data_IF_052358591438
#
_entry.id   IF_052358591438
#
_cell.length_a   1.000
_cell.length_b   1.000
_cell.length_c   1.000
_cell.angle_alpha   90.00
_cell.angle_beta   90.00
_cell.angle_gamma   90.00
#
_symmetry.space_group_name_H-M   'P 1'
#
loop_
_entity.id
_entity.type
_entity.pdbx_description
1 polymer ?
#
# COMPACT_ATOMS: atom_id res chain seq x y z
N UNK A 1 21.87 -10.78 -1.04
CA UNK A 1 22.26 -9.59 -0.30
C UNK A 1 21.87 -8.33 -0.52
N UNK A 2 20.79 -8.28 -1.42
CA UNK A 2 19.69 -7.11 -1.58
C UNK A 2 18.79 -7.34 -1.69
N UNK A 3 18.06 -6.02 -0.43
CA UNK A 3 16.66 -6.56 -0.24
C UNK A 3 16.27 -5.05 0.69
N UNK A 4 15.05 -4.69 -0.03
CA UNK A 4 14.35 -2.98 0.99
C UNK A 4 14.17 -3.41 2.14
N UNK A 5 14.45 -2.10 2.58
CA UNK A 5 13.58 -2.00 4.31
C UNK A 5 12.25 -2.09 3.85
N UNK A 6 11.81 -2.17 4.93
CA UNK A 6 9.87 -1.89 4.85
C UNK A 6 9.72 -0.64 4.17
N UNK A 7 10.36 0.47 4.48
CA UNK A 7 9.79 2.01 3.81
C UNK A 7 9.79 1.78 2.28
N UNK A 8 10.82 1.55 1.67
CA UNK A 8 11.32 1.30 0.47
C UNK A 8 10.36 0.08 -0.30
N UNK A 9 9.97 -0.98 0.23
CA UNK A 9 9.02 -1.94 -0.41
C UNK A 9 7.88 -0.80 -0.29
N UNK A 10 7.46 -0.04 0.70
CA UNK A 10 6.00 0.28 0.46
C UNK A 10 6.06 1.73 -0.70
N UNK A 11 7.16 2.32 -0.26
CA UNK A 11 7.41 3.70 -1.85
C UNK A 11 7.01 3.00 -3.29
N UNK A 12 7.58 1.99 -2.93
CA UNK A 12 7.68 0.46 -4.58
C UNK A 12 6.43 0.41 -4.97
N UNK A 13 5.40 -0.28 -3.95
CA UNK A 13 4.33 -0.19 -4.04
C UNK A 13 3.36 0.45 -4.02
N UNK A 14 3.78 2.01 -3.84
CA UNK A 14 2.66 3.26 -3.95
C UNK A 14 3.22 4.28 -4.56
N UNK A 15 4.11 5.15 -4.13
CA UNK A 15 4.68 6.07 -5.08
C UNK A 15 5.54 6.27 -5.91
N UNK A 16 6.19 5.12 -5.78
CA UNK A 16 7.54 4.78 -7.27
C UNK A 16 6.42 3.97 -7.98
N UNK A 17 5.38 2.80 -7.80
CA UNK A 17 4.76 2.47 -8.51
C UNK A 17 3.88 3.04 -9.27
N UNK A 18 3.39 4.25 -8.98
CA UNK A 18 2.92 5.38 -9.16
C UNK A 18 3.46 6.05 -10.53
N UNK A 19 4.86 6.25 -10.10
CA UNK A 19 5.45 6.65 -10.47
C UNK A 19 5.82 6.43 -11.96
N UNK A 20 6.23 4.90 -11.95
CA UNK A 20 6.52 4.04 -13.10
C UNK A 20 5.59 4.05 -14.13
N UNK A 21 3.95 4.24 -13.39
CA UNK A 21 2.96 4.45 -14.55
C UNK A 21 2.88 5.89 -14.78
N UNK A 22 3.50 7.03 -14.57
CA UNK A 22 3.09 8.12 -14.96
C UNK A 22 1.83 9.07 -14.25
N UNK A 23 1.29 8.54 -13.39
CA UNK A 23 0.11 8.48 -12.30
C UNK A 23 0.38 9.30 -11.10
N UNK A 24 1.93 9.75 -10.32
CA UNK A 24 2.21 10.39 -9.74
C UNK A 24 1.49 11.39 -9.40
N UNK A 25 1.00 12.12 -10.40
CA UNK A 25 -0.35 13.24 -10.18
C UNK A 25 -1.63 12.48 -9.67
N UNK A 26 -1.75 11.62 -9.89
CA UNK A 26 -3.85 10.71 -9.18
C UNK A 26 -3.63 9.74 -8.17
N UNK A 27 -1.86 8.90 -7.96
CA UNK A 27 -2.31 7.96 -7.21
C UNK A 27 -1.24 7.81 -6.22
N UNK A 28 -0.83 6.88 -5.17
CA UNK A 28 -0.07 6.85 -4.72
C UNK A 28 0.57 6.95 -3.60
N UNK A 29 -0.56 8.23 -2.74
CA UNK A 29 -0.80 8.92 -1.98
C UNK A 29 -1.50 9.14 -1.43
N UNK A 30 -1.89 8.78 -0.05
CA UNK A 30 -2.92 9.69 0.74
C UNK A 30 -3.37 11.10 1.01
N UNK A 31 -3.83 11.64 -0.55
CA UNK A 31 -3.48 13.19 -0.20
C UNK A 31 -5.14 13.86 -1.37
N UNK A 32 -5.59 15.08 -0.59
CA UNK A 32 -6.77 15.10 -1.17
C UNK A 32 -6.70 15.24 -2.85
N UNK A 33 -7.63 15.26 -3.33
CA UNK A 33 -7.92 15.33 -4.60
C UNK A 33 -7.02 14.00 -5.77
N UNK A 34 -6.44 13.06 -4.43
CA UNK A 34 -5.84 11.68 -5.22
C UNK A 34 -7.06 10.79 -5.56
N UNK A 35 -6.77 9.82 -6.48
CA UNK A 35 -7.30 8.12 -6.19
C UNK A 35 -8.06 8.24 -4.69
N UNK A 36 -9.01 7.64 -4.12
CA UNK A 36 -9.56 6.58 -3.40
C UNK A 36 -8.67 5.52 -3.23
N UNK A 37 -7.88 5.19 -3.53
CA UNK A 37 -7.21 3.83 -3.68
C UNK A 37 -6.55 3.39 -2.24
N UNK A 38 -7.11 2.60 -1.34
CA UNK A 38 -6.48 2.64 -0.44
C UNK A 38 -6.44 0.79 0.08
N UNK A 39 -5.69 0.26 0.84
CA UNK A 39 -5.82 -0.87 1.76
C UNK A 39 -5.54 -1.41 3.01
N UNK A 40 -6.52 -1.63 3.94
CA UNK A 40 -6.60 -1.70 5.62
C UNK A 40 -5.49 -3.08 5.79
N UNK A 41 -4.56 -2.58 6.36
CA UNK A 41 -4.26 -4.63 7.17
C UNK A 41 -4.91 -4.93 8.30
N UNK A 42 -4.47 -6.18 8.44
CA UNK A 42 -4.80 -6.48 9.74
C UNK A 42 -4.22 -6.32 10.78
N UNK A 43 -2.71 -5.86 10.29
CA UNK A 43 -2.11 -5.43 11.21
C UNK A 43 -0.94 -4.44 10.94
N UNK A 44 -0.46 -3.84 11.96
CA UNK A 44 0.37 -3.03 11.90
C UNK A 44 2.24 -3.25 11.59
N UNK A 45 2.45 -3.02 10.27
CA UNK A 45 3.57 -4.10 9.48
C UNK A 45 5.17 -3.12 10.19
N UNK A 46 4.90 -1.89 10.77
CA UNK A 46 6.04 -1.11 11.08
C UNK A 46 6.27 -1.76 12.56
N UNK A 47 5.04 -2.77 13.07
CA UNK A 47 5.36 -3.05 14.38
C UNK A 47 5.44 -5.14 14.10
N UNK A 48 5.48 -5.43 13.28
CA UNK A 48 5.20 -7.17 12.68
C UNK A 48 7.03 -7.38 12.73
N UNK A 49 7.11 -8.45 13.04
CA UNK A 49 8.76 -8.90 12.60
C UNK A 49 8.58 -9.39 11.17
N UNK A 50 9.51 -9.09 10.68
CA UNK A 50 9.81 -9.42 9.19
C UNK A 50 9.44 -10.97 8.58
N UNK A 51 9.64 -11.73 9.25
CA UNK A 51 9.63 -13.42 9.25
C UNK A 51 7.88 -13.60 9.45
N UNK A 52 7.07 -12.38 10.14
CA UNK A 52 5.59 -12.65 10.75
C UNK A 52 4.88 -12.18 9.53
N UNK A 53 5.86 -10.67 8.73
CA UNK A 53 4.63 -10.42 7.40
C UNK A 53 3.61 -10.99 6.53
N UNK A 54 4.16 -11.89 6.40
CA UNK A 54 3.35 -13.37 5.16
C UNK A 54 1.87 -13.55 5.84
N UNK A 55 2.04 -13.14 7.65
CA UNK A 55 0.70 -13.60 8.00
C UNK A 55 -0.42 -12.27 7.83
N UNK A 56 -0.20 -11.03 7.66
CA UNK A 56 -0.43 -10.25 7.21
C UNK A 56 -1.36 -9.80 6.36
N UNK A 57 -2.88 -9.41 6.20
CA UNK A 57 -4.02 -9.57 5.15
C UNK A 57 -4.32 -8.25 5.01
N UNK A 58 -5.12 -8.19 3.71
CA UNK A 58 -5.82 -6.71 3.55
C UNK A 58 -7.11 -7.57 4.46
N UNK A 59 -7.57 -6.07 5.48
CA UNK A 59 -9.36 -6.63 5.57
C UNK A 59 -10.09 -5.64 5.00
N UNK A 60 -9.45 -4.51 4.16
CA UNK A 60 -10.39 -3.65 3.62
C UNK A 60 -9.80 -3.26 1.98
N UNK A 61 -10.15 -3.56 1.03
CA UNK A 61 -9.91 -2.39 -0.37
C UNK A 61 -10.52 -2.26 -0.93
N UNK A 62 -10.18 -0.80 -0.97
CA UNK A 62 -10.93 0.38 -1.29
C UNK A 62 -10.47 0.50 -3.12
N UNK A 63 -10.89 0.81 -4.03
CA UNK A 63 -10.88 1.44 -5.26
C UNK A 63 -11.62 2.46 -5.61
N UNK A 64 -11.16 3.29 -5.92
CA UNK A 64 -11.42 4.58 -7.01
C UNK A 64 -12.77 4.79 -5.48
N UNK A 65 -12.58 4.99 -4.01
CA UNK A 65 -13.36 5.42 -3.59
C UNK A 65 -15.18 4.09 -3.10
N UNK A 66 -14.91 3.04 -3.73
CA UNK A 66 -15.98 2.07 -3.57
C UNK A 66 -14.66 0.51 -3.33
N UNK A 67 -15.62 0.12 -2.22
CA UNK A 67 -15.18 -1.33 -1.38
C UNK A 67 -14.99 -2.17 -2.31
N UNK A 68 -13.91 -2.97 -2.44
CA UNK A 68 -13.85 -4.00 -3.88
C UNK A 68 -13.66 -5.26 -2.67
N UNK A 69 -13.32 -5.02 -1.74
CA UNK A 69 -12.88 -6.45 -1.09
C UNK A 69 -13.24 -6.23 0.52
N UNK A 70 -13.13 -6.94 1.63
CA UNK A 70 -13.92 -6.68 2.72
C UNK A 70 -13.61 -8.75 3.32
N UNK A 71 -12.82 -8.64 4.09
CA UNK A 71 -12.43 -9.97 4.91
C UNK A 71 -13.70 -10.26 6.15
#
# INVERSE_FOLDING_TARGET
DQSFSLHEAIAGYTVEGAYAEFMEHRKGRLKPGYLADIVVLSADIEATAPEALHTVRPVTTICGGKVTYQA
#
